data_IF_668650859211
#
_entry.id   IF_668650859211
#
_cell.length_a   1.000
_cell.length_b   1.000
_cell.length_c   1.000
_cell.angle_alpha   90.00
_cell.angle_beta   90.00
_cell.angle_gamma   90.00
#
_symmetry.space_group_name_H-M   'P 1'
#
loop_
_entity.id
_entity.type
_entity.pdbx_description
1 polymer ?
#
# COMPACT_ATOMS: atom_id res chain seq x y z
N UNK A 1 7.83 18.66 28.23
CA UNK A 1 7.77 20.01 27.05
C UNK A 1 9.44 20.18 27.40
N UNK A 2 10.28 19.81 26.53
CA UNK A 2 11.78 20.07 26.63
C UNK A 2 11.82 21.72 26.72
N UNK A 3 12.51 21.64 27.93
CA UNK A 3 12.50 23.29 29.03
C UNK A 3 13.24 24.62 27.95
N UNK A 4 14.09 24.35 26.64
CA UNK A 4 14.08 24.94 26.04
C UNK A 4 14.40 24.59 24.41
N UNK A 5 13.46 24.53 23.53
CA UNK A 5 14.13 23.84 22.13
C UNK A 5 14.88 24.62 21.27
N UNK A 6 15.66 24.58 21.11
CA UNK A 6 16.57 24.89 19.75
C UNK A 6 16.58 24.09 18.86
N UNK A 7 15.61 23.24 18.56
CA UNK A 7 15.29 22.50 17.13
C UNK A 7 13.90 22.97 16.41
N UNK A 8 14.04 22.38 15.35
CA UNK A 8 12.46 22.11 14.38
C UNK A 8 12.32 20.56 14.35
N UNK A 9 12.62 19.51 15.27
CA UNK A 9 12.46 18.48 15.18
C UNK A 9 11.16 18.27 16.02
N UNK A 10 10.20 16.78 15.56
CA UNK A 10 8.94 16.69 16.58
C UNK A 10 9.66 15.78 17.26
N UNK A 11 9.05 15.78 18.71
CA UNK A 11 9.68 14.85 20.17
C UNK A 11 7.95 14.60 19.99
N UNK A 12 7.98 12.81 20.20
CA UNK A 12 6.50 12.44 20.46
C UNK A 12 6.31 12.43 22.01
N UNK A 13 5.48 12.32 22.32
CA UNK A 13 4.74 12.17 23.85
C UNK A 13 5.07 10.03 23.53
N UNK A 14 4.97 9.57 24.83
CA UNK A 14 4.86 7.70 24.91
C UNK A 14 3.73 7.72 24.20
N UNK A 15 3.03 6.48 23.61
CA UNK A 15 2.23 5.88 22.96
C UNK A 15 2.18 4.51 23.10
N UNK A 16 0.92 4.29 23.09
CA UNK A 16 0.57 2.45 23.51
C UNK A 16 0.25 2.11 22.47
N UNK A 17 0.22 2.55 20.98
CA UNK A 17 0.29 1.83 19.87
C UNK A 17 0.97 0.76 19.33
N UNK A 18 2.53 1.18 19.23
CA UNK A 18 3.15 0.39 18.72
C UNK A 18 3.03 -1.22 19.13
N UNK A 19 2.35 -1.15 21.10
CA UNK A 19 2.67 -2.52 21.58
C UNK A 19 1.20 -2.78 21.18
N UNK A 20 0.27 -2.34 21.29
CA UNK A 20 -0.95 -3.03 20.86
C UNK A 20 -1.17 -3.08 19.43
N UNK A 21 -0.42 -2.60 18.45
CA UNK A 21 -0.39 -3.39 16.83
C UNK A 21 0.60 -4.64 17.39
N UNK A 22 1.76 -4.62 17.58
CA UNK A 22 2.43 -5.93 17.68
C UNK A 22 1.55 -6.82 18.54
N UNK A 23 1.22 -7.02 19.42
CA UNK A 23 0.14 -7.92 19.92
C UNK A 23 -0.79 -8.42 19.23
N UNK A 24 -1.23 -7.68 18.02
CA UNK A 24 -3.08 -7.45 17.32
C UNK A 24 -1.92 -8.14 16.11
N UNK A 25 -1.22 -7.64 15.85
CA UNK A 25 0.00 -8.84 14.74
C UNK A 25 0.07 -10.01 14.58
N UNK A 26 0.79 -10.11 15.97
CA UNK A 26 0.67 -11.59 16.34
C UNK A 26 -0.55 -12.25 16.01
N UNK A 27 -1.52 -11.98 16.84
CA UNK A 27 -2.65 -12.63 17.02
C UNK A 27 -3.57 -13.01 15.52
N UNK A 28 -3.33 -11.62 14.91
CA UNK A 28 -3.88 -11.86 13.65
C UNK A 28 -2.82 -12.98 12.47
N UNK A 29 -1.65 -13.45 12.70
CA UNK A 29 -1.05 -14.42 12.01
C UNK A 29 -0.89 -15.35 12.22
N UNK A 30 -1.17 -15.71 13.70
CA UNK A 30 -1.43 -16.93 14.64
C UNK A 30 -2.60 -17.66 14.52
N UNK A 31 -3.43 -16.31 13.96
CA UNK A 31 -4.64 -16.83 13.90
C UNK A 31 -4.96 -17.50 12.56
N UNK A 32 -4.33 -16.98 11.44
CA UNK A 32 -4.11 -17.10 9.93
C UNK A 32 -3.08 -18.28 9.86
N UNK A 33 -2.59 -19.06 10.42
CA UNK A 33 -2.10 -20.24 10.40
C UNK A 33 -3.24 -21.24 11.01
N UNK A 34 -4.38 -21.01 12.26
CA UNK A 34 -5.07 -21.82 12.50
C UNK A 34 -5.69 -22.01 11.95
N UNK A 35 -6.46 -20.84 11.04
CA UNK A 35 -7.33 -20.89 9.54
C UNK A 35 -7.06 -22.15 8.71
N UNK A 36 -5.92 -21.68 7.93
CA UNK A 36 -5.67 -22.32 7.37
C UNK A 36 -5.14 -23.99 7.13
N UNK A 37 -5.61 -24.47 8.56
CA UNK A 37 -4.90 -25.59 9.02
C UNK A 37 -6.37 -26.10 9.54
N UNK A 38 -7.28 -25.15 9.45
CA UNK A 38 -8.91 -25.77 9.36
C UNK A 38 -9.26 -25.60 10.81
N UNK A 39 -9.00 -25.28 12.31
CA UNK A 39 -8.96 -24.82 13.22
C UNK A 39 -10.14 -23.85 13.73
N UNK A 40 -10.09 -22.95 13.34
CA UNK A 40 -10.69 -21.51 13.83
C UNK A 40 -10.45 -20.45 12.80
N UNK A 41 -11.81 -20.15 12.50
CA UNK A 41 -11.14 -18.26 11.78
C UNK A 41 -11.56 -17.09 12.67
N UNK A 42 -11.87 -17.16 13.78
CA UNK A 42 -12.13 -16.36 14.69
C UNK A 42 -10.60 -15.71 15.47
N UNK A 43 -9.46 -16.13 15.12
CA UNK A 43 -8.84 -15.92 16.00
C UNK A 43 -7.76 -14.84 14.93
N UNK A 44 -7.96 -14.82 13.70
CA UNK A 44 -8.00 -14.14 12.88
C UNK A 44 -8.88 -12.64 12.43
N UNK A 45 -10.06 -13.08 12.76
CA UNK A 45 -11.03 -11.75 12.61
C UNK A 45 -10.31 -10.84 13.76
N UNK A 46 -10.43 -11.31 14.99
CA UNK A 46 -9.76 -10.51 16.25
C UNK A 46 -8.71 -9.61 16.06
N UNK A 47 -7.50 -10.61 15.85
CA UNK A 47 -6.36 -10.01 14.85
C UNK A 47 -6.81 -9.00 14.16
N UNK A 48 -6.97 -9.32 12.77
CA UNK A 48 -7.40 -8.13 11.95
C UNK A 48 -8.24 -7.06 12.34
N UNK A 49 -9.24 -6.88 13.09
CA UNK A 49 -9.88 -6.13 13.70
C UNK A 49 -8.78 -4.82 14.28
N UNK A 50 -7.99 -5.87 15.54
CA UNK A 50 -7.19 -5.07 16.10
C UNK A 50 -5.71 -4.77 15.70
N UNK A 51 -5.44 -4.96 14.35
CA UNK A 51 -4.93 -3.85 13.32
C UNK A 51 -5.09 -2.93 12.76
N UNK A 52 -6.44 -3.35 12.26
CA UNK A 52 -7.06 -1.82 11.74
C UNK A 52 -7.87 -0.62 12.61
N UNK A 53 -8.27 -1.34 14.31
CA UNK A 53 -8.32 -0.43 14.99
C UNK A 53 -7.26 0.62 15.12
N UNK A 54 -6.01 -0.18 15.43
CA UNK A 54 -4.32 0.23 15.62
C UNK A 54 -3.83 1.14 14.43
N UNK A 55 -4.07 0.94 13.10
CA UNK A 55 -4.19 1.76 12.51
C UNK A 55 -4.91 3.06 12.07
N UNK A 56 -6.06 2.98 12.25
CA UNK A 56 -7.27 3.96 12.15
C UNK A 56 -6.72 4.84 13.27
N UNK A 57 -6.72 4.54 14.62
CA UNK A 57 -5.96 5.09 15.80
C UNK A 57 -5.00 6.19 15.49
N UNK A 58 -3.84 5.50 15.44
CA UNK A 58 -2.78 5.87 14.86
C UNK A 58 -2.52 6.91 13.91
N UNK A 59 -3.09 6.76 12.69
CA UNK A 59 -2.90 7.94 11.73
C UNK A 59 -3.88 8.99 12.22
N UNK A 60 -5.43 8.77 12.85
CA UNK A 60 -5.69 9.58 13.23
C UNK A 60 -5.24 10.80 14.77
N UNK A 61 -4.18 10.26 14.95
CA UNK A 61 -3.01 11.13 16.02
C UNK A 61 -2.03 12.08 15.20
N UNK A 62 -1.42 11.05 13.72
CA UNK A 62 -0.81 12.23 13.42
C UNK A 62 -1.58 13.32 12.32
N UNK A 63 -2.77 12.71 12.04
CA UNK A 63 -3.32 14.24 11.17
C UNK A 63 -3.70 15.21 12.67
N UNK A 64 -4.32 14.52 14.06
CA UNK A 64 -4.51 15.77 15.09
C UNK A 64 -2.98 16.49 15.36
N UNK A 65 -2.03 15.87 15.16
CA UNK A 65 0.04 16.42 15.33
C UNK A 65 0.23 17.24 14.17
N UNK A 66 -0.48 17.04 13.49
CA UNK A 66 -0.18 18.20 11.80
C UNK A 66 -0.87 19.37 11.92
N UNK A 67 -2.23 19.21 12.78
CA UNK A 67 -3.11 20.46 13.24
C UNK A 67 -2.44 21.26 14.23
N UNK A 68 -1.94 20.68 15.33
CA UNK A 68 -1.64 21.47 16.49
C UNK A 68 -0.45 22.23 15.83
N UNK A 69 0.13 22.00 14.77
CA UNK A 69 1.20 22.12 13.95
C UNK A 69 2.46 21.73 14.84
N UNK A 70 2.58 20.48 14.70
CA UNK A 70 4.10 19.52 14.90
C UNK A 70 4.77 19.48 13.68
N UNK A 71 4.26 19.71 12.61
CA UNK A 71 4.41 19.32 11.08
C UNK A 71 5.68 20.65 10.40
N UNK A 72 6.34 21.40 11.21
CA UNK A 72 7.57 21.88 11.20
C UNK A 72 7.98 21.62 9.31
N UNK A 73 8.67 22.12 8.94
CA UNK A 73 8.88 22.11 7.33
C UNK A 73 10.03 21.36 7.59
N UNK A 74 11.23 20.80 8.53
CA UNK A 74 12.35 20.04 8.30
C UNK A 74 11.11 18.45 8.52
N UNK A 75 10.27 18.57 9.29
CA UNK A 75 9.44 17.09 9.88
C UNK A 75 8.60 16.77 8.40
N UNK A 76 8.18 18.03 7.94
CA UNK A 76 7.21 17.72 6.64
C UNK A 76 8.20 16.99 5.28
N UNK A 77 9.54 17.33 5.27
CA UNK A 77 10.57 16.63 4.52
C UNK A 77 10.77 15.41 5.04
N UNK A 78 11.07 14.90 5.83
CA UNK A 78 11.43 13.36 6.73
C UNK A 78 10.21 12.51 6.50
N UNK A 79 8.79 13.07 6.62
CA UNK A 79 7.33 11.90 6.62
C UNK A 79 7.66 11.78 4.95
N UNK A 80 7.86 13.10 3.76
CA UNK A 80 8.02 12.66 2.64
C UNK A 80 9.05 11.70 2.38
N UNK A 81 10.36 11.52 2.64
CA UNK A 81 11.55 11.12 2.63
C UNK A 81 10.91 9.38 3.05
N UNK A 82 10.49 9.39 4.21
CA UNK A 82 9.36 7.96 4.65
C UNK A 82 8.99 7.39 4.05
N UNK A 83 8.00 8.17 3.02
CA UNK A 83 6.80 7.21 2.47
C UNK A 83 7.69 7.11 1.06
N UNK A 84 8.94 7.73 0.12
CA UNK A 84 9.39 7.50 -0.88
C UNK A 84 10.31 5.95 -0.21
N UNK A 85 10.83 5.86 0.43
CA UNK A 85 11.51 4.69 0.80
C UNK A 85 10.70 3.40 1.31
N UNK A 86 9.56 3.85 1.90
CA UNK A 86 8.07 3.04 1.66
C UNK A 86 8.21 2.38 0.23
N UNK A 87 7.11 3.30 -0.50
CA UNK A 87 7.33 3.15 -1.99
C UNK A 87 8.33 2.53 -2.82
N UNK A 88 9.87 2.81 -2.38
CA UNK A 88 10.77 1.66 -2.52
C UNK A 88 11.14 0.61 -2.27
N UNK A 89 10.53 0.18 -1.28
CA UNK A 89 10.67 -0.74 -0.52
C UNK A 89 9.53 -1.86 -1.43
N UNK A 90 8.23 -1.30 -1.64
CA UNK A 90 7.08 -2.25 -2.38
C UNK A 90 7.68 -2.24 -3.84
N UNK A 91 8.20 -1.32 -4.36
CA UNK A 91 8.31 -1.73 -5.84
C UNK A 91 9.62 -2.87 -5.88
N UNK A 92 10.88 -2.93 -4.69
CA UNK A 92 11.41 -4.61 -4.62
C UNK A 92 10.37 -5.66 -4.07
N UNK A 93 9.65 -5.72 -3.14
CA UNK A 93 8.57 -6.76 -3.32
C UNK A 93 8.04 -6.92 -4.47
N UNK A 94 7.46 -6.63 -5.16
CA UNK A 94 7.28 -6.56 -6.29
C UNK A 94 7.78 -7.06 -7.56
N UNK A 95 9.19 -6.96 -7.60
CA UNK A 95 10.45 -7.28 -8.12
C UNK A 95 10.66 -9.09 -8.05
N UNK A 96 10.00 -9.18 -6.75
CA UNK A 96 10.36 -10.87 -6.33
C UNK A 96 9.45 -11.42 -7.47
N UNK A 97 7.95 -10.83 -7.54
CA UNK A 97 6.68 -11.67 -8.16
C UNK A 97 7.41 -11.14 -9.55
N UNK A 98 7.91 -9.97 -10.41
CA UNK A 98 8.46 -10.01 -11.31
C UNK A 98 9.52 -11.03 -12.02
N UNK A 99 10.15 -11.39 -10.60
CA UNK A 99 11.06 -12.39 -11.02
C UNK A 99 10.82 -13.76 -11.03
N UNK A 100 9.85 -14.48 -9.97
CA UNK A 100 9.31 -15.48 -10.66
C UNK A 100 8.53 -15.95 -12.03
N UNK A 101 7.59 -14.69 -12.12
CA UNK A 101 7.32 -14.51 -13.49
C UNK A 101 7.78 -14.74 -14.79
N UNK A 102 9.04 -13.87 -14.94
CA UNK A 102 10.05 -13.79 -16.06
C UNK A 102 11.21 -15.16 -15.95
N UNK A 103 11.28 -15.85 -14.70
CA UNK A 103 11.74 -17.21 -14.95
C UNK A 103 11.64 -18.34 -14.91
N UNK A 104 10.12 -18.37 -15.00
CA UNK A 104 9.30 -19.39 -15.60
C UNK A 104 8.75 -18.94 -16.84
N UNK A 105 8.45 -17.53 -17.46
CA UNK A 105 8.24 -17.81 -18.68
C UNK A 105 8.90 -17.60 -19.46
N UNK A 106 10.28 -17.43 -19.32
CA UNK A 106 11.51 -17.35 -20.44
C UNK A 106 11.95 -18.73 -20.39
N UNK A 107 12.18 -19.69 -18.47
CA UNK A 107 13.03 -20.79 -19.01
C UNK A 107 12.13 -21.77 -18.23
N UNK A 108 11.27 -21.94 -18.86
CA UNK A 108 9.67 -22.80 -18.54
C UNK A 108 10.27 -24.30 -18.34
N UNK A 109 10.04 -25.04 -16.89
CA UNK A 109 10.54 -26.76 -17.01
C UNK A 109 9.55 -27.47 -17.54
N UNK A 110 10.65 -27.90 -18.42
CA UNK A 110 10.60 -29.82 -18.99
C UNK A 110 11.14 -30.78 -18.39
N UNK A 111 10.88 -31.89 -19.19
CA UNK A 111 11.33 -32.89 -18.51
C UNK A 111 12.88 -32.95 -18.36
N UNK A 112 13.49 -32.78 -19.49
CA UNK A 112 15.02 -32.29 -20.07
C UNK A 112 15.82 -31.41 -19.40
N UNK A 113 15.21 -30.30 -18.51
CA UNK A 113 15.92 -29.12 -17.93
C UNK A 113 16.79 -29.07 -16.85
N UNK A 114 17.62 -28.40 -16.77
CA UNK A 114 17.99 -27.08 -17.43
C UNK A 114 18.70 -27.56 -19.10
N UNK A 115 18.58 -28.28 -19.59
CA UNK A 115 19.33 -28.61 -21.03
C UNK A 115 18.56 -28.16 -22.17
N UNK A 116 17.66 -28.70 -22.09
CA UNK A 116 16.16 -28.21 -22.71
C UNK A 116 14.84 -27.54 -22.19
N UNK A 117 14.87 -26.23 -22.53
CA UNK A 117 13.64 -25.82 -21.81
C UNK A 117 11.45 -26.30 -22.32
N UNK A 118 10.86 -25.71 -21.47
CA UNK A 118 9.61 -26.28 -21.68
C UNK A 118 9.26 -25.58 -22.80
N UNK A 119 7.63 -25.01 -22.30
CA UNK A 119 6.79 -24.43 -23.24
C UNK A 119 6.30 -23.34 -22.20
N UNK A 120 6.11 -22.53 -22.87
CA UNK A 120 5.13 -21.15 -22.27
C UNK A 120 4.01 -20.90 -23.63
N UNK A 121 3.01 -20.14 -23.06
CA UNK A 121 2.21 -20.73 -21.48
C UNK A 121 2.40 -22.46 -21.82
N UNK A 122 2.23 -22.95 -20.89
CA UNK A 122 1.86 -24.35 -20.22
C UNK A 122 0.98 -25.05 -21.12
N UNK A 123 1.07 -26.12 -21.50
CA UNK A 123 0.35 -27.02 -21.91
C UNK A 123 -1.41 -27.14 -21.46
N UNK A 124 -2.23 -26.69 -22.03
CA UNK A 124 -3.96 -26.82 -21.55
C UNK A 124 -4.27 -25.10 -20.93
N UNK A 125 -2.88 -24.09 -20.61
CA UNK A 125 -3.62 -23.03 -19.95
C UNK A 125 -3.45 -21.92 -21.17
N UNK A 126 -4.95 -21.63 -20.97
CA UNK A 126 -5.47 -20.69 -22.37
C UNK A 126 -5.21 -19.38 -21.36
N UNK A 127 -4.52 -18.41 -21.91
CA UNK A 127 -3.95 -17.20 -21.97
C UNK A 127 -5.09 -15.51 -22.07
N UNK A 128 -5.34 -15.15 -21.08
CA UNK A 128 -6.68 -14.10 -21.79
C UNK A 128 -6.02 -12.71 -22.76
N UNK A 129 -6.94 -12.77 -23.50
CA UNK A 129 -6.63 -11.76 -24.57
C UNK A 129 -6.61 -10.33 -23.94
N UNK A 130 -5.35 -9.73 -24.26
CA UNK A 130 -4.92 -8.57 -23.61
C UNK A 130 -5.48 -7.61 -24.11
N UNK A 131 -6.34 -7.61 -24.92
CA UNK A 131 -7.05 -6.45 -25.68
C UNK A 131 -8.94 -6.09 -25.56
N UNK A 132 -8.79 -7.03 -24.79
CA UNK A 132 -10.25 -6.79 -24.24
C UNK A 132 -10.34 -6.42 -22.53
N UNK A 133 -10.63 -7.30 -21.72
CA UNK A 133 -10.85 -6.63 -20.20
C UNK A 133 -9.37 -6.09 -19.74
N UNK A 134 -7.82 -6.30 -20.40
CA UNK A 134 -6.82 -5.97 -19.43
C UNK A 134 -6.65 -4.68 -19.93
N UNK A 135 -6.88 -4.21 -21.26
CA UNK A 135 -6.92 -3.19 -21.84
C UNK A 135 -7.69 -1.96 -20.71
N UNK A 136 -9.26 -2.36 -21.04
CA UNK A 136 -10.15 -1.15 -20.54
C UNK A 136 -9.28 -1.28 -18.75
N UNK A 137 -9.22 -2.43 -18.02
CA UNK A 137 -8.56 -1.52 -16.88
C UNK A 137 -7.52 -0.63 -16.89
N UNK A 138 -6.53 -1.06 -18.16
CA UNK A 138 -5.44 0.31 -18.07
C UNK A 138 -5.94 1.53 -18.16
N UNK A 139 -6.58 1.47 -19.06
CA UNK A 139 -7.35 3.03 -19.25
C UNK A 139 -8.42 3.41 -18.38
N UNK A 140 -9.03 2.59 -17.26
CA UNK A 140 -9.44 3.05 -15.81
C UNK A 140 -8.20 3.52 -15.24
N UNK A 141 -7.58 2.85 -14.67
CA UNK A 141 -6.18 3.61 -13.89
C UNK A 141 -5.44 4.58 -14.31
N UNK A 142 -5.43 5.13 -15.66
CA UNK A 142 -4.94 5.95 -16.30
C UNK A 142 -5.62 7.07 -16.18
N UNK A 143 -6.99 7.13 -16.65
CA UNK A 143 -8.05 7.71 -16.42
C UNK A 143 -8.20 8.62 -14.52
N UNK A 144 -8.27 7.32 -13.83
CA UNK A 144 -8.06 7.35 -12.35
C UNK A 144 -6.76 8.34 -11.94
N UNK A 145 -5.86 8.16 -12.59
CA UNK A 145 -4.49 8.89 -12.10
C UNK A 145 -4.37 9.91 -12.77
N UNK A 146 -4.87 10.47 -14.00
CA UNK A 146 -5.16 11.54 -14.49
C UNK A 146 -6.01 12.44 -13.53
N UNK A 147 -7.30 12.16 -12.77
CA UNK A 147 -8.48 12.72 -12.04
C UNK A 147 -7.56 13.07 -10.79
N UNK A 148 -6.47 12.42 -10.36
CA UNK A 148 -5.84 12.51 -8.76
C UNK A 148 -4.90 13.59 -9.36
N UNK A 149 -4.44 13.32 -10.22
CA UNK A 149 -3.42 14.45 -10.98
C UNK A 149 -4.36 15.98 -11.00
N UNK A 150 -5.26 16.05 -11.66
CA UNK A 150 -6.33 17.12 -11.39
C UNK A 150 -6.58 17.62 -10.64
N UNK A 151 -6.71 16.72 -9.09
CA UNK A 151 -6.69 16.83 -7.83
C UNK A 151 -6.32 17.69 -7.42
N UNK A 152 -4.90 17.37 -7.07
CA UNK A 152 -3.92 18.03 -6.51
C UNK A 152 -3.38 19.12 -7.51
N UNK A 153 -3.70 19.28 -8.66
CA UNK A 153 -2.77 20.43 -9.35
C UNK A 153 -3.84 21.68 -8.90
N UNK A 154 -5.31 21.62 -8.80
CA UNK A 154 -6.52 22.01 -8.27
C UNK A 154 -6.31 22.92 -6.43
N UNK A 155 -5.60 22.06 -5.75
CA UNK A 155 -5.24 22.62 -4.47
C UNK A 155 -4.19 23.33 -4.19
N UNK A 156 -2.78 22.95 -5.26
CA UNK A 156 -1.71 23.41 -4.94
C UNK A 156 -1.24 24.71 -6.13
N UNK A 157 -2.04 24.69 -7.02
CA UNK A 157 -1.71 26.12 -7.76
C UNK A 157 -2.90 26.77 -7.49
N UNK A 158 -4.34 26.31 -7.56
CA UNK A 158 -5.34 27.17 -7.51
C UNK A 158 -6.07 27.84 -6.36
N UNK A 159 -5.82 26.89 -5.56
CA UNK A 159 -6.63 26.58 -3.92
C UNK A 159 -8.20 26.41 -4.32
N UNK A 160 -8.45 25.60 -5.70
CA UNK A 160 -9.59 25.46 -5.58
C UNK A 160 -10.49 23.87 -5.28
N UNK A 161 -10.76 24.07 -4.07
CA UNK A 161 -11.15 22.80 -2.79
C UNK A 161 -12.39 22.35 -3.65
N UNK A 162 -12.90 22.68 -4.30
CA UNK A 162 -14.32 21.93 -5.41
C UNK A 162 -13.84 21.02 -6.04
N UNK A 163 -12.94 21.20 -7.11
CA UNK A 163 -12.35 20.31 -8.08
C UNK A 163 -11.13 19.87 -7.33
N UNK A 164 -10.71 19.92 -5.96
CA UNK A 164 -9.59 18.75 -5.58
C UNK A 164 -11.17 17.96 -5.24
N UNK A 165 -11.75 17.98 -4.50
CA UNK A 165 -13.10 17.40 -4.20
C UNK A 165 -13.21 16.35 -5.07
N UNK A 166 -13.95 17.01 -6.11
CA UNK A 166 -14.43 16.23 -7.17
C UNK A 166 -13.65 15.48 -7.93
N UNK A 167 -12.42 15.81 -8.15
CA UNK A 167 -11.12 15.15 -9.18
C UNK A 167 -10.75 13.56 -8.01
N UNK A 168 -10.77 14.18 -6.51
CA UNK A 168 -10.74 12.98 -5.62
C UNK A 168 -11.72 11.80 -5.95
N UNK A 169 -12.95 12.29 -5.80
CA UNK A 169 -14.32 11.33 -5.97
C UNK A 169 -14.00 10.11 -7.30
N UNK A 170 -13.43 11.33 -8.51
CA UNK A 170 -14.25 10.42 -9.54
C UNK A 170 -12.66 9.45 -9.43
N UNK A 171 -11.66 9.95 -9.14
CA UNK A 171 -10.21 9.23 -8.70
C UNK A 171 -10.92 7.63 -8.21
N UNK A 172 -11.53 7.96 -6.91
CA UNK A 172 -11.59 6.86 -5.74
C UNK A 172 -12.55 5.87 -7.18
N UNK A 173 -14.04 6.39 -7.23
CA UNK A 173 -14.70 6.11 -8.34
C UNK A 173 -14.02 5.11 -8.91
N UNK A 174 -13.02 5.44 -9.70
CA UNK A 174 -12.34 4.51 -11.15
C UNK A 174 -11.69 3.56 -10.53
N UNK A 175 -11.16 3.71 -9.03
CA UNK A 175 -10.42 2.88 -8.32
C UNK A 175 -11.02 2.00 -8.12
N UNK A 176 -12.43 1.99 -7.52
CA UNK A 176 -13.19 0.84 -7.31
C UNK A 176 -14.09 -0.34 -8.37
N UNK A 177 -13.87 0.59 -9.63
CA UNK A 177 -14.47 0.07 -10.99
C UNK A 177 -13.39 -1.21 -11.52
#
# INVERSE_FOLDING_TARGET
MAHEKNHDYHILNPSIWPFVGAVSGFTMLFGAVLWMHGVTWIMFAMGAVGVLYVMFAWWSEVVKESNIGDHTPVVRIGLRYGFIMFIMSEIMFFAAWFWAFFKNAMYPMGPESPAVDGVWPPVGIETFDPWHLPLINTLILLCSGAAATWAHHALAHENNRKDTATGLIIAVVLGLI
#
